data_IF_263008570280
#
_entry.id   IF_263008570280
#
_cell.length_a   1.000
_cell.length_b   1.000
_cell.length_c   1.000
_cell.angle_alpha   90.00
_cell.angle_beta   90.00
_cell.angle_gamma   90.00
#
_symmetry.space_group_name_H-M   'P 1'
#
loop_
_entity.id
_entity.type
_entity.pdbx_description
1 polymer ?
#
# COMPACT_ATOMS: atom_id res chain seq x y z
N UNK A 1 14.87 -8.94 0.18
CA UNK A 1 14.42 -7.92 1.01
C UNK A 1 13.15 -9.29 0.13
N UNK A 2 11.86 -8.77 1.22
CA UNK A 2 10.42 -9.54 0.42
C UNK A 2 9.69 -8.06 0.77
N UNK A 3 8.76 -7.65 -0.39
CA UNK A 3 7.77 -6.61 -0.20
C UNK A 3 6.90 -7.15 -0.78
N UNK A 4 5.56 -6.81 -0.12
CA UNK A 4 4.33 -6.91 -0.60
C UNK A 4 4.23 -5.64 -1.84
N UNK A 5 3.72 -6.25 -2.91
CA UNK A 5 3.94 -5.41 -4.17
C UNK A 5 2.57 -4.80 -4.45
N UNK A 6 1.76 -5.44 -4.60
CA UNK A 6 0.40 -5.69 -4.54
C UNK A 6 -1.04 -5.59 -3.65
N UNK A 7 -1.47 -4.55 -3.11
CA UNK A 7 -2.55 -4.53 -2.33
C UNK A 7 -2.95 -3.11 -2.11
N UNK A 8 -4.23 -3.58 -1.95
CA UNK A 8 -5.44 -2.69 -1.89
C UNK A 8 -6.25 -2.38 -0.38
N UNK A 9 -6.51 -1.11 -0.31
CA UNK A 9 -6.60 -0.46 1.21
C UNK A 9 -8.48 -0.26 0.74
N UNK A 10 -9.03 -0.52 2.22
CA UNK A 10 -10.06 0.00 2.43
C UNK A 10 -10.20 1.64 1.78
N UNK A 11 -9.36 2.63 2.43
CA UNK A 11 -9.80 3.81 2.25
C UNK A 11 -9.83 4.55 1.05
N UNK A 12 -9.22 4.08 -0.19
CA UNK A 12 -9.13 4.07 -1.92
C UNK A 12 -9.37 2.81 -2.79
N UNK A 13 -9.35 1.58 -1.94
CA UNK A 13 -10.19 0.92 -3.07
C UNK A 13 -11.52 -0.09 -2.61
N UNK A 14 -12.73 0.21 -3.10
CA UNK A 14 -13.55 -0.37 -3.00
C UNK A 14 -14.02 -1.58 -2.78
N UNK A 15 -12.79 -2.66 -4.00
CA UNK A 15 -12.66 -4.03 -3.56
C UNK A 15 -11.84 -4.41 -2.34
N UNK A 16 -11.85 -3.74 -1.57
CA UNK A 16 -11.10 -3.89 0.01
C UNK A 16 -11.64 -3.56 1.21
N UNK A 17 -11.72 -4.33 2.05
CA UNK A 17 -12.54 -4.04 3.19
C UNK A 17 -11.34 -4.01 4.25
N UNK A 18 -10.12 -4.12 3.98
CA UNK A 18 -8.88 -3.89 4.86
C UNK A 18 -8.14 -2.40 5.25
N UNK A 19 -8.59 -1.89 6.60
CA UNK A 19 -7.51 -0.54 6.57
C UNK A 19 -6.06 -0.64 6.19
N UNK A 20 -5.58 0.29 5.64
CA UNK A 20 -4.34 0.20 5.62
C UNK A 20 -3.29 0.11 6.66
N UNK A 21 -3.89 0.75 7.88
CA UNK A 21 -3.36 0.25 9.01
C UNK A 21 -2.92 -1.41 9.40
N UNK A 22 -3.95 -1.88 9.52
CA UNK A 22 -4.24 -3.13 9.64
C UNK A 22 -3.09 -4.12 8.92
N UNK A 23 -3.76 -3.59 7.32
CA UNK A 23 -2.63 -4.33 6.09
C UNK A 23 -0.93 -4.38 6.58
N UNK A 24 -0.66 -3.11 6.58
CA UNK A 24 0.75 -2.78 7.58
C UNK A 24 1.46 -3.81 8.52
N UNK A 25 0.44 -3.43 9.35
CA UNK A 25 1.01 -4.85 10.76
C UNK A 25 0.97 -5.98 10.45
N UNK A 26 0.05 -6.42 9.50
CA UNK A 26 -0.26 -8.14 8.89
C UNK A 26 1.37 -7.82 8.16
N UNK A 27 1.48 -7.23 7.22
CA UNK A 27 2.88 -7.16 6.07
C UNK A 27 3.88 -7.68 7.12
N UNK A 28 4.33 -6.53 8.46
CA UNK A 28 5.54 -6.58 9.11
C UNK A 28 5.14 -7.75 10.01
N UNK A 29 4.29 -8.29 10.71
CA UNK A 29 3.88 -9.70 11.42
C UNK A 29 4.25 -10.88 10.41
N UNK A 30 4.00 -10.65 9.02
CA UNK A 30 4.93 -11.83 8.45
C UNK A 30 5.98 -11.90 8.14
N UNK A 31 6.88 -10.97 8.54
CA UNK A 31 8.84 -10.86 8.29
C UNK A 31 8.82 -10.32 7.50
N UNK A 32 7.62 -9.67 6.16
CA UNK A 32 8.59 -8.81 5.23
C UNK A 32 8.73 -7.53 5.71
N UNK A 33 9.94 -7.01 4.73
CA UNK A 33 10.45 -5.61 5.21
C UNK A 33 9.78 -4.15 4.96
N UNK A 34 8.37 -4.55 3.82
CA UNK A 34 8.12 -3.22 3.19
C UNK A 34 6.79 -3.79 3.17
N UNK A 35 5.76 -2.86 2.52
CA UNK A 35 4.87 -2.55 1.43
C UNK A 35 4.61 -1.52 0.68
N UNK A 36 4.38 -2.06 -0.56
CA UNK A 36 3.54 -0.86 -1.73
C UNK A 36 2.01 -0.77 -1.70
N UNK A 37 1.66 0.37 -1.59
CA UNK A 37 -0.36 0.35 -1.61
C UNK A 37 -0.10 0.93 -3.52
N UNK A 38 -1.24 0.24 -3.56
CA UNK A 38 -1.42 -0.16 -5.20
C UNK A 38 -2.92 0.39 -4.89
N UNK A 39 -3.37 0.99 -4.56
CA UNK A 39 -5.12 1.42 -4.90
C UNK A 39 -5.48 1.86 -5.97
N UNK A 40 -6.83 1.34 -6.55
CA UNK A 40 -7.21 1.60 -7.75
C UNK A 40 -7.14 3.03 -7.97
N UNK A 41 -6.64 3.56 -8.75
CA UNK A 41 -6.28 5.06 -9.56
C UNK A 41 -6.35 6.02 -8.16
N UNK A 42 -5.21 5.82 -7.38
CA UNK A 42 -5.27 6.72 -6.26
C UNK A 42 -3.41 6.41 -5.39
N UNK A 43 -2.68 7.40 -5.77
CA UNK A 43 -1.15 7.41 -5.51
C UNK A 43 -1.59 8.34 -3.94
N UNK A 44 -1.17 7.01 -2.35
CA UNK A 44 -0.96 7.85 -1.62
C UNK A 44 -0.13 9.27 -1.58
N UNK A 45 -0.13 9.89 -0.72
CA UNK A 45 0.58 11.16 -0.69
C UNK A 45 1.94 11.09 0.25
N UNK A 46 2.68 11.38 0.42
CA UNK A 46 3.85 11.32 1.34
C UNK A 46 3.49 12.00 2.91
N UNK A 47 2.85 13.01 3.48
CA UNK A 47 2.09 13.17 4.45
C UNK A 47 0.69 11.78 5.01
N UNK A 48 0.29 11.41 4.08
CA UNK A 48 -0.17 10.14 4.39
C UNK A 48 0.22 9.11 4.86
N UNK A 49 1.42 8.79 4.19
CA UNK A 49 2.25 7.70 4.45
C UNK A 49 2.92 7.65 6.13
N UNK A 50 3.08 8.98 6.05
CA UNK A 50 3.75 9.80 7.64
C UNK A 50 2.41 9.23 8.46
N UNK A 51 1.40 9.28 7.86
CA UNK A 51 0.10 9.14 9.20
C UNK A 51 0.16 8.09 9.25
N UNK A 52 0.12 7.07 7.95
CA UNK A 52 0.20 5.98 8.27
C UNK A 52 0.96 5.11 9.06
N UNK A 53 2.06 5.20 8.83
CA UNK A 53 3.26 4.68 9.68
C UNK A 53 3.39 5.09 11.40
N UNK A 54 2.82 6.16 11.36
CA UNK A 54 2.70 6.26 12.72
C UNK A 54 1.34 5.80 13.41
N UNK A 55 0.58 5.65 12.74
CA UNK A 55 -1.19 4.55 12.81
C UNK A 55 -0.59 3.49 13.09
N UNK A 56 -0.17 2.70 12.53
CA UNK A 56 0.25 1.44 12.47
C UNK A 56 1.67 1.04 13.28
N UNK A 57 2.58 2.24 14.15
CA UNK A 57 3.34 1.83 14.59
C UNK A 57 4.64 1.01 14.59
N UNK A 58 4.31 1.04 13.27
CA UNK A 58 5.87 0.04 12.82
C UNK A 58 7.35 0.86 12.45
N UNK A 59 8.27 -0.24 13.08
CA UNK A 59 10.01 0.68 12.93
C UNK A 59 10.01 1.59 11.74
N UNK A 60 11.04 2.27 11.89
CA UNK A 60 11.24 3.01 10.99
C UNK A 60 12.01 2.66 9.70
N UNK A 61 12.97 1.46 9.98
CA UNK A 61 13.02 0.46 8.68
C UNK A 61 12.43 -0.34 7.91
N UNK A 62 10.88 -0.27 8.47
CA UNK A 62 9.84 -1.00 7.45
C UNK A 62 9.82 0.19 6.19
N UNK A 63 9.21 -0.09 5.39
CA UNK A 63 9.59 0.62 4.30
C UNK A 63 7.75 0.71 4.14
N UNK A 64 7.58 1.41 3.58
CA UNK A 64 5.90 2.21 3.38
C UNK A 64 5.99 2.98 1.73
N UNK A 65 5.85 1.97 0.92
CA UNK A 65 5.65 3.19 -0.78
C UNK A 65 4.41 3.42 -0.55
N UNK A 66 4.17 3.77 -2.00
CA UNK A 66 2.43 4.18 -2.76
C UNK A 66 3.04 4.08 -4.23
N UNK A 67 1.99 3.17 -4.69
CA UNK A 67 2.21 3.03 -6.23
C UNK A 67 0.75 3.06 -6.69
N UNK A 68 0.46 2.46 -7.75
CA UNK A 68 -1.18 2.45 -8.12
C UNK A 68 -1.40 1.70 -9.14
N UNK A 69 -2.86 1.41 -8.81
CA UNK A 69 -2.96 0.46 -10.02
C UNK A 69 -4.20 1.20 -10.92
N UNK A 70 -3.59 1.32 -12.18
CA UNK A 70 -4.57 2.04 -13.67
C UNK A 70 -5.10 1.08 -14.15
N UNK A 71 -6.29 1.31 -14.52
CA UNK A 71 -6.90 0.82 -15.65
C UNK A 71 -6.58 1.54 -16.99
N UNK A 72 -6.32 0.53 -18.16
CA UNK A 72 -6.40 1.48 -19.43
C UNK A 72 -7.07 0.80 -20.31
N UNK A 73 -6.55 1.49 -22.05
CA UNK A 73 -7.36 1.22 -22.78
C UNK A 73 -7.39 -0.55 -23.43
N UNK A 74 -6.37 -0.64 -23.16
CA UNK A 74 -6.11 -1.89 -23.98
C UNK A 74 -5.66 -3.29 -23.10
N UNK A 75 -5.24 -2.73 -22.05
CA UNK A 75 -5.54 -3.34 -20.37
C UNK A 75 -6.21 -3.26 -19.42
N UNK A 76 -7.27 -3.73 -18.68
CA UNK A 76 -7.88 -3.79 -17.72
C UNK A 76 -6.66 -3.32 -16.37
N UNK A 77 -5.64 -4.29 -15.59
CA UNK A 77 -4.95 -3.64 -14.50
C UNK A 77 -3.65 -3.51 -15.27
N UNK A 78 -3.21 -2.21 -15.02
CA UNK A 78 -1.80 -2.09 -14.71
C UNK A 78 -0.94 -1.61 -13.50
N UNK A 79 0.29 -1.91 -13.13
CA UNK A 79 0.49 -1.35 -11.69
C UNK A 79 1.67 -0.08 -12.40
N UNK A 80 1.67 0.89 -11.38
CA UNK A 80 2.66 1.87 -11.57
C UNK A 80 3.30 2.17 -10.51
N UNK A 81 5.07 1.82 -10.53
CA UNK A 81 5.87 2.07 -9.61
C UNK A 81 6.44 3.53 -9.56
N UNK A 82 7.37 4.39 -8.76
CA UNK A 82 8.08 5.59 -9.19
C UNK A 82 8.21 6.35 -7.94
#
# INVERSE_FOLDING_TARGET
MLLEMHCHTAEYSACSSVPAVELVRRVLARGLQGIVLTDHHHLWQEQELKVLRRSAGVPDHFLIFSGQEVNTRDREDVLVYG
#
